data_IF_527216732192
#
_entry.id   IF_527216732192
#
_cell.length_a   1.000
_cell.length_b   1.000
_cell.length_c   1.000
_cell.angle_alpha   90.00
_cell.angle_beta   90.00
_cell.angle_gamma   90.00
#
_symmetry.space_group_name_H-M   'P 1'
#
loop_
_entity.id
_entity.type
_entity.pdbx_description
1 polymer ?
#
# COMPACT_ATOMS: atom_id res chain seq x y z
N UNK A 1 -2.84 -46.36 -37.80
CA UNK A 1 -2.41 -45.05 -37.16
C UNK A 1 -3.12 -44.02 -37.34
N UNK A 2 -3.74 -44.14 -35.43
CA UNK A 2 -4.43 -42.54 -35.16
C UNK A 2 -3.61 -41.52 -34.78
N UNK A 3 -4.18 -40.22 -35.25
CA UNK A 3 -3.68 -39.05 -34.88
C UNK A 3 -4.67 -38.53 -34.16
N UNK A 4 -3.85 -38.34 -33.41
CA UNK A 4 -3.70 -37.77 -32.12
C UNK A 4 -4.21 -36.09 -32.06
N UNK A 5 -5.44 -35.40 -32.34
CA UNK A 5 -5.30 -33.85 -32.51
C UNK A 5 -5.26 -33.17 -30.70
N UNK A 6 -4.18 -32.60 -30.76
CA UNK A 6 -4.02 -32.41 -29.84
C UNK A 6 -4.61 -31.02 -29.92
N UNK A 7 -5.94 -30.11 -28.70
CA UNK A 7 -6.52 -29.69 -29.15
C UNK A 7 -5.54 -28.03 -27.76
N UNK A 8 -4.99 -27.39 -28.32
CA UNK A 8 -4.41 -26.32 -27.38
C UNK A 8 -5.64 -25.25 -26.78
N UNK A 9 -6.74 -25.50 -25.96
CA UNK A 9 -7.06 -24.69 -25.74
C UNK A 9 -6.17 -23.23 -25.42
N UNK A 10 -6.35 -22.07 -26.31
CA UNK A 10 -5.66 -21.44 -25.72
C UNK A 10 -7.04 -20.36 -25.10
N UNK A 11 -6.92 -20.32 -23.66
CA UNK A 11 -7.44 -19.41 -22.68
C UNK A 11 -6.90 -17.98 -23.35
N UNK A 12 -8.07 -17.61 -24.26
CA UNK A 12 -7.98 -15.92 -24.31
C UNK A 12 -8.19 -15.51 -22.55
N UNK A 13 -7.47 -14.86 -21.98
CA UNK A 13 -8.13 -13.56 -20.78
C UNK A 13 -8.37 -12.93 -21.72
N UNK A 14 -9.84 -12.88 -21.57
CA UNK A 14 -10.52 -11.61 -21.93
C UNK A 14 -10.94 -10.88 -21.02
N UNK A 15 -9.94 -9.95 -20.33
CA UNK A 15 -9.80 -9.02 -19.46
C UNK A 15 -11.42 -8.44 -19.85
N UNK A 16 -12.15 -8.13 -18.96
CA UNK A 16 -13.25 -8.35 -18.42
C UNK A 16 -13.64 -6.46 -18.94
N UNK A 17 -14.68 -5.88 -19.92
CA UNK A 17 -14.77 -4.83 -20.63
C UNK A 17 -14.74 -3.29 -19.45
N UNK A 18 -15.15 -4.00 -17.94
CA UNK A 18 -15.17 -3.39 -17.45
C UNK A 18 -13.79 -2.24 -16.43
N UNK A 19 -12.65 -3.58 -16.70
CA UNK A 19 -11.19 -3.26 -16.29
C UNK A 19 -10.30 -2.64 -17.17
N UNK A 20 -10.67 -2.46 -19.14
CA UNK A 20 -10.43 -2.04 -19.29
C UNK A 20 -10.89 -0.61 -19.65
N UNK A 21 -11.58 0.12 -19.10
CA UNK A 21 -12.67 0.94 -19.01
C UNK A 21 -12.07 1.81 -17.70
N UNK A 22 -12.09 1.17 -16.29
CA UNK A 22 -10.87 1.56 -15.48
C UNK A 22 -9.74 2.08 -15.74
N UNK A 23 -9.08 1.39 -16.42
CA UNK A 23 -7.46 1.48 -16.20
C UNK A 23 -7.96 2.98 -17.81
N UNK A 24 -8.20 2.67 -18.32
CA UNK A 24 -8.69 4.14 -19.15
C UNK A 24 -9.00 5.36 -18.26
N UNK A 25 -9.89 5.33 -17.24
CA UNK A 25 -10.47 6.30 -16.40
C UNK A 25 -9.23 6.79 -15.70
N UNK A 26 -8.24 5.60 -14.72
CA UNK A 26 -7.35 5.57 -14.02
C UNK A 26 -6.18 6.69 -14.61
N UNK A 27 -5.46 6.51 -15.77
CA UNK A 27 -4.74 7.06 -16.71
C UNK A 27 -5.43 8.87 -17.33
N UNK A 28 -6.39 8.53 -17.89
CA UNK A 28 -7.04 10.41 -18.02
C UNK A 28 -7.17 10.92 -16.19
N UNK A 29 -7.05 10.23 -15.14
CA UNK A 29 -6.97 11.29 -14.39
C UNK A 29 -5.97 11.98 -13.62
N UNK A 30 -4.49 11.10 -14.53
CA UNK A 30 -3.22 11.74 -14.40
C UNK A 30 -3.17 13.19 -15.17
N UNK A 31 -3.50 12.65 -16.29
CA UNK A 31 -3.45 13.63 -17.35
C UNK A 31 -4.52 14.93 -17.64
N UNK A 32 -5.85 14.55 -16.52
CA UNK A 32 -6.38 15.81 -16.56
C UNK A 32 -6.26 17.38 -16.11
N UNK A 33 -5.84 17.71 -15.64
CA UNK A 33 -4.97 18.46 -14.89
C UNK A 33 -3.86 19.23 -15.20
N UNK A 34 -2.91 18.49 -15.58
CA UNK A 34 -1.49 19.08 -15.67
C UNK A 34 -1.03 17.83 -16.89
N UNK A 35 0.41 18.24 -17.45
CA UNK A 35 0.79 17.69 -18.11
C UNK A 35 1.94 16.28 -17.61
N UNK A 36 1.60 15.15 -17.21
CA UNK A 36 2.09 14.23 -16.33
C UNK A 36 1.72 12.53 -16.81
N UNK A 37 2.21 12.35 -17.68
CA UNK A 37 2.21 11.11 -18.28
C UNK A 37 2.87 9.60 -16.94
N UNK A 38 2.26 9.25 -16.22
CA UNK A 38 2.47 7.95 -15.28
C UNK A 38 3.26 6.72 -16.05
N UNK A 39 4.46 6.51 -15.18
CA UNK A 39 5.33 5.06 -15.45
C UNK A 39 4.81 4.16 -14.93
N UNK A 40 4.85 3.00 -15.25
CA UNK A 40 4.90 1.50 -14.89
C UNK A 40 5.84 1.24 -14.28
N UNK A 41 4.77 1.12 -12.81
CA UNK A 41 5.67 0.61 -11.72
C UNK A 41 6.05 -0.99 -11.76
N UNK A 42 7.45 -1.29 -11.73
CA UNK A 42 7.87 -2.82 -11.66
C UNK A 42 7.22 -3.55 -9.99
N UNK A 43 7.01 -4.73 -10.05
CA UNK A 43 6.62 -4.82 -8.57
C UNK A 43 7.73 -5.57 -7.87
N UNK A 44 7.93 -4.89 -6.94
CA UNK A 44 9.03 -5.21 -5.74
C UNK A 44 9.04 -6.37 -5.14
N UNK A 45 7.77 -7.11 -5.37
CA UNK A 45 7.07 -8.83 -4.23
C UNK A 45 7.29 -8.72 -2.84
N UNK A 46 7.67 -9.72 -2.64
CA UNK A 46 7.51 -10.36 -1.64
C UNK A 46 9.13 -10.08 -0.81
N UNK A 47 9.51 -9.45 0.54
CA UNK A 47 10.87 -9.38 0.97
C UNK A 47 10.67 -10.52 2.06
N UNK A 48 11.32 -11.47 2.07
CA UNK A 48 11.27 -12.66 3.32
C UNK A 48 11.74 -12.02 4.37
N UNK A 49 11.34 -11.99 5.38
CA UNK A 49 11.60 -12.24 7.29
C UNK A 49 12.06 -13.35 7.19
N UNK A 50 11.50 -13.60 8.97
CA UNK A 50 12.24 -15.02 9.43
C UNK A 50 11.19 -15.28 10.05
N UNK A 51 10.05 -14.83 10.51
CA UNK A 51 9.02 -15.45 11.16
C UNK A 51 8.08 -14.97 9.79
N UNK A 52 7.53 -16.28 8.94
CA UNK A 52 6.61 -16.44 7.77
C UNK A 52 5.23 -16.78 8.45
N UNK A 53 5.10 -16.40 9.57
CA UNK A 53 3.37 -16.73 10.21
C UNK A 53 2.97 -15.15 10.63
N UNK A 54 3.74 -14.32 10.27
CA UNK A 54 3.55 -12.74 10.33
C UNK A 54 4.06 -11.76 8.77
N UNK A 55 3.31 -11.17 8.82
CA UNK A 55 2.74 -10.36 7.50
C UNK A 55 2.91 -8.59 7.90
N UNK A 56 3.81 -7.85 6.72
CA UNK A 56 3.63 -6.49 7.24
C UNK A 56 3.01 -5.96 5.38
N UNK A 57 1.46 -5.29 5.38
CA UNK A 57 1.75 -4.87 4.30
C UNK A 57 1.76 -3.24 4.54
N UNK A 58 2.26 -2.70 3.65
CA UNK A 58 2.02 -0.94 3.66
C UNK A 58 2.39 -0.48 2.18
N UNK A 59 1.48 0.84 1.95
CA UNK A 59 1.38 1.38 1.15
C UNK A 59 2.25 2.90 1.61
N UNK A 60 3.09 3.19 0.39
CA UNK A 60 4.28 4.69 0.76
C UNK A 60 4.32 5.07 -0.52
N UNK A 61 4.28 6.49 -0.78
CA UNK A 61 4.85 7.41 -1.95
C UNK A 61 6.11 6.65 -2.70
N UNK A 62 6.98 6.46 -1.43
CA UNK A 62 8.29 6.13 -2.10
C UNK A 62 8.00 4.74 -2.74
N UNK A 63 7.96 4.26 -3.58
CA UNK A 63 8.18 2.84 -4.40
C UNK A 63 6.94 3.13 -5.12
N UNK A 64 5.99 4.18 -5.02
CA UNK A 64 4.55 4.04 -6.09
C UNK A 64 4.64 5.91 -6.15
N UNK A 65 6.21 6.79 -7.25
CA UNK A 65 6.50 8.14 -7.33
C UNK A 65 7.43 7.47 -7.83
N UNK A 66 8.02 8.22 -9.16
CA UNK A 66 9.26 8.28 -10.07
C UNK A 66 9.96 9.52 -8.90
N UNK A 67 10.66 9.89 -8.23
CA UNK A 67 11.45 10.69 -7.27
C UNK A 67 12.92 11.10 -7.89
N UNK A 68 13.11 12.51 -8.07
CA UNK A 68 14.62 12.64 -8.46
C UNK A 68 15.36 12.13 -7.66
N UNK A 69 16.87 12.39 -8.11
CA UNK A 69 17.78 11.92 -6.75
C UNK A 69 18.19 13.46 -5.52
N UNK A 70 17.33 14.49 -6.34
CA UNK A 70 17.76 15.51 -5.84
C UNK A 70 16.45 15.90 -5.06
N UNK A 71 15.36 15.04 -4.59
CA UNK A 71 14.25 15.59 -4.07
C UNK A 71 14.29 16.09 -2.81
N UNK A 72 13.92 16.89 -2.47
CA UNK A 72 13.68 17.78 -1.16
C UNK A 72 12.92 17.05 -0.18
N UNK A 73 13.32 15.59 0.62
CA UNK A 73 12.48 15.23 1.63
C UNK A 73 12.42 15.94 2.59
N UNK A 74 12.60 17.29 3.24
CA UNK A 74 12.19 18.06 4.04
C UNK A 74 11.04 18.66 3.65
N UNK A 75 10.87 19.34 2.25
CA UNK A 75 9.14 19.87 2.16
C UNK A 75 8.15 19.07 1.67
N UNK A 76 8.68 17.43 2.01
CA UNK A 76 7.18 17.14 1.82
C UNK A 76 7.35 15.62 2.80
N UNK A 77 5.91 16.21 3.44
CA UNK A 77 5.51 15.75 4.83
C UNK A 77 5.56 14.01 5.15
N UNK A 78 5.91 13.27 3.67
CA UNK A 78 5.92 12.22 3.78
C UNK A 78 7.21 11.44 3.56
N UNK A 79 8.06 12.10 3.04
CA UNK A 79 9.37 11.45 3.09
C UNK A 79 10.54 11.79 3.81
N UNK A 80 11.22 11.21 4.27
CA UNK A 80 12.26 10.82 5.28
C UNK A 80 13.81 10.50 4.32
N UNK A 81 14.76 10.70 5.60
CA UNK A 81 16.09 9.79 5.04
C UNK A 81 16.28 8.81 5.60
N UNK A 82 16.71 7.22 5.73
CA UNK A 82 17.38 6.45 6.45
C UNK A 82 18.08 7.15 6.85
N UNK A 83 19.35 5.76 7.22
CA UNK A 83 20.53 5.97 7.75
C UNK A 83 21.76 6.46 7.21
N UNK A 84 21.31 5.52 5.71
CA UNK A 84 22.02 5.61 5.08
C UNK A 84 22.29 6.88 3.60
N UNK A 85 21.08 7.97 4.01
CA UNK A 85 20.65 8.66 2.88
C UNK A 85 19.83 8.51 2.25
N UNK A 86 19.12 7.43 2.46
CA UNK A 86 18.37 6.88 0.95
C UNK A 86 17.34 7.46 1.21
N UNK A 87 16.10 8.06 0.44
CA UNK A 87 14.96 8.05 0.43
C UNK A 87 14.09 7.30 1.04
N UNK A 88 13.36 7.36 2.01
CA UNK A 88 12.40 6.70 2.93
C UNK A 88 11.03 7.10 2.86
N UNK A 89 9.47 6.38 2.75
CA UNK A 89 8.37 7.11 3.11
C UNK A 89 7.94 6.92 4.63
N UNK A 90 7.39 8.09 5.31
CA UNK A 90 6.84 7.58 6.88
C UNK A 90 6.69 6.12 7.07
N UNK A 91 5.11 5.97 6.20
CA UNK A 91 4.76 4.43 6.13
C UNK A 91 6.04 3.26 6.26
N UNK A 92 6.47 2.91 5.19
CA UNK A 92 7.80 2.18 4.36
C UNK A 92 8.78 2.29 6.24
N UNK A 93 9.14 3.09 6.81
CA UNK A 93 10.13 3.16 7.52
C UNK A 93 9.09 2.97 8.83
N UNK A 94 7.72 3.14 9.05
CA UNK A 94 7.07 2.46 10.27
C UNK A 94 6.70 0.60 10.29
N UNK A 95 6.53 0.30 8.80
CA UNK A 95 7.02 -1.27 8.52
C UNK A 95 8.00 -1.36 8.92
N UNK A 96 9.89 -0.87 8.06
CA UNK A 96 10.30 -1.56 8.65
C UNK A 96 10.98 -1.79 10.04
N UNK A 97 10.45 -0.68 11.05
CA UNK A 97 10.63 -1.26 12.34
C UNK A 97 9.46 -2.04 12.89
N UNK A 98 8.26 -2.31 12.29
CA UNK A 98 7.91 -3.25 12.61
C UNK A 98 8.19 -5.02 12.40
N UNK A 99 8.65 -5.18 10.70
CA UNK A 99 9.36 -5.92 10.85
C UNK A 99 10.87 -6.35 11.33
N UNK A 100 11.21 -5.39 11.38
CA UNK A 100 12.84 -5.73 12.45
C UNK A 100 12.14 -6.33 13.54
N UNK A 101 11.29 -5.67 14.30
CA UNK A 101 10.80 -6.22 15.34
C UNK A 101 10.16 -7.66 15.74
N UNK A 102 9.35 -8.27 14.32
CA UNK A 102 8.56 -9.32 14.52
C UNK A 102 8.94 -10.16 13.99
N UNK A 103 9.99 -10.12 13.03
CA UNK A 103 10.96 -10.86 11.83
C UNK A 103 9.59 -11.31 10.57
N UNK A 104 8.59 -10.63 10.61
CA UNK A 104 7.86 -11.11 9.70
C UNK A 104 8.34 -10.66 8.08
N UNK A 105 7.28 -11.14 6.73
CA UNK A 105 7.49 -10.79 5.69
C UNK A 105 7.24 -9.47 5.67
N UNK A 106 7.77 -8.58 4.59
CA UNK A 106 6.91 -7.57 4.31
C UNK A 106 6.72 -7.36 2.41
N UNK A 107 5.41 -6.84 2.42
CA UNK A 107 5.03 -7.13 1.08
C UNK A 107 4.70 -5.58 0.78
N UNK A 108 5.15 -4.52 -0.22
CA UNK A 108 5.10 -3.29 -0.40
C UNK A 108 3.64 -3.18 -1.34
N UNK A 109 2.44 -2.66 -0.49
CA UNK A 109 1.46 -1.90 -2.01
C UNK A 109 1.79 -0.85 -2.85
N UNK A 110 1.86 -1.88 -3.98
CA UNK A 110 2.17 -0.77 -5.19
C UNK A 110 1.08 -0.53 -6.49
N UNK A 111 0.86 0.34 -6.55
CA UNK A 111 -0.03 1.01 -7.81
C UNK A 111 0.43 0.55 -9.22
N UNK A 112 -0.06 -0.27 -10.10
CA UNK A 112 0.54 -0.26 -11.71
C UNK A 112 1.20 1.16 -12.20
N UNK A 113 0.37 2.17 -11.58
CA UNK A 113 1.24 3.55 -12.32
C UNK A 113 1.77 4.30 -11.17
N UNK A 114 3.00 5.08 -11.13
CA UNK A 114 3.56 6.14 -10.31
C UNK A 114 2.58 7.25 -10.10
N UNK A 115 2.28 7.71 -8.79
CA UNK A 115 1.72 8.86 -8.52
C UNK A 115 3.35 10.38 -9.25
N UNK A 116 2.43 11.73 -9.24
CA UNK A 116 3.23 12.45 -9.50
C UNK A 116 4.31 12.70 -8.73
N UNK A 117 5.61 13.06 -8.80
CA UNK A 117 6.31 14.25 -8.20
C UNK A 117 5.99 14.72 -7.03
N UNK A 118 5.39 15.90 -7.50
CA UNK A 118 4.64 17.03 -6.85
C UNK A 118 3.90 16.38 -5.83
N UNK A 119 3.67 17.24 -4.93
CA UNK A 119 2.84 16.69 -3.68
C UNK A 119 0.97 17.74 -4.31
N UNK A 120 1.45 18.66 -4.79
CA UNK A 120 0.14 19.26 -5.18
C UNK A 120 -0.14 18.20 -6.65
N UNK A 121 -0.08 18.08 -7.33
CA UNK A 121 -0.15 17.00 -8.61
C UNK A 121 -0.72 15.88 -7.86
N UNK A 122 -0.20 15.03 -6.71
CA UNK A 122 -0.76 13.85 -6.29
C UNK A 122 -1.79 14.50 -5.48
N UNK A 123 -2.07 15.73 -4.87
CA UNK A 123 -3.37 15.85 -4.43
C UNK A 123 -4.91 15.51 -5.66
N UNK A 124 -4.20 16.37 -6.40
CA UNK A 124 -5.08 16.42 -7.54
C UNK A 124 -5.27 15.24 -8.11
N UNK A 125 -4.59 14.48 -8.22
CA UNK A 125 -5.04 13.05 -8.75
C UNK A 125 -5.68 12.22 -7.56
N UNK A 126 -5.38 12.38 -6.79
CA UNK A 126 -6.30 11.62 -5.29
C UNK A 126 -7.59 12.64 -5.08
N UNK A 127 -8.20 13.60 -5.31
CA UNK A 127 -9.13 14.13 -5.13
C UNK A 127 -9.81 13.81 -6.45
N UNK A 128 -9.26 13.63 -7.73
CA UNK A 128 -10.09 12.98 -9.00
C UNK A 128 -10.28 11.57 -8.93
N UNK A 129 -9.52 10.68 -8.11
CA UNK A 129 -9.62 9.46 -7.59
C UNK A 129 -11.22 8.94 -6.73
N UNK A 130 -11.13 10.43 -5.65
CA UNK A 130 -12.28 10.18 -4.63
C UNK A 130 -13.52 10.81 -5.09
N UNK A 131 -13.49 11.66 -6.14
CA UNK A 131 -14.76 12.72 -7.19
C UNK A 131 -15.46 11.13 -7.87
N UNK A 132 -14.38 10.54 -9.13
CA UNK A 132 -14.94 10.12 -9.79
C UNK A 132 -14.91 8.28 -9.51
N UNK A 133 -14.15 7.93 -8.61
CA UNK A 133 -14.70 6.48 -8.17
C UNK A 133 -13.81 5.63 -8.61
N UNK A 134 -12.11 6.10 -9.21
CA UNK A 134 -11.81 5.47 -9.41
C UNK A 134 -10.89 4.77 -8.33
N UNK A 135 -10.77 3.61 -8.95
CA UNK A 135 -9.92 2.19 -8.35
C UNK A 135 -8.43 2.03 -8.51
N UNK A 136 -7.29 2.42 -8.08
CA UNK A 136 -5.94 2.72 -8.57
C UNK A 136 -5.80 1.26 -8.89
N UNK A 137 -5.28 0.61 -10.30
CA UNK A 137 -4.59 -0.87 -10.78
C UNK A 137 -3.62 -1.07 -9.36
N UNK A 138 -3.30 -2.04 -8.83
CA UNK A 138 -2.46 -2.49 -8.10
C UNK A 138 -1.37 -3.39 -8.71
N UNK A 139 -0.61 -3.44 -8.44
CA UNK A 139 1.26 -3.73 -9.64
C UNK A 139 0.88 -5.50 -9.55
N UNK A 140 0.84 -5.77 -8.02
CA UNK A 140 0.92 -7.30 -7.88
C UNK A 140 0.49 -7.40 -6.57
N UNK A 141 0.09 -8.59 -6.16
CA UNK A 141 -0.63 -8.93 -4.82
C UNK A 141 0.25 -10.53 -4.38
N UNK A 142 0.05 -10.55 -3.17
CA UNK A 142 1.05 -12.04 -2.59
C UNK A 142 -0.01 -13.22 -3.65
N UNK A 143 1.09 -14.26 -3.74
CA UNK A 143 0.60 -15.18 -4.34
C UNK A 143 -0.63 -16.12 -3.38
N UNK A 144 0.27 -16.34 -1.89
CA UNK A 144 -0.76 -17.33 -0.89
C UNK A 144 -0.68 -16.16 0.58
N UNK A 145 -1.84 -16.35 1.02
CA UNK A 145 -1.38 -15.34 2.37
C UNK A 145 -1.99 -16.66 3.70
N UNK A 146 -2.51 -17.86 3.03
CA UNK A 146 -2.71 -18.76 4.08
C UNK A 146 -2.18 -19.63 4.95
N UNK A 147 -0.30 -19.12 5.18
CA UNK A 147 0.65 -19.53 5.97
C UNK A 147 0.69 -18.35 6.95
N UNK A 148 0.26 -16.88 7.22
CA UNK A 148 -0.11 -16.09 7.90
C UNK A 148 -1.41 -16.10 8.89
N UNK A 149 -0.61 -15.80 10.14
CA UNK A 149 -2.04 -15.68 11.15
C UNK A 149 -2.10 -14.08 11.53
N UNK A 150 -1.04 -13.60 11.19
CA UNK A 150 -0.72 -11.86 11.94
C UNK A 150 -0.61 -11.10 10.89
N UNK A 151 -1.47 -10.04 10.59
CA UNK A 151 -0.78 -8.95 9.33
C UNK A 151 -0.89 -7.98 10.02
N UNK A 152 0.41 -6.87 9.83
CA UNK A 152 0.56 -5.98 10.43
C UNK A 152 0.25 -4.69 8.60
N UNK A 153 -0.63 -3.68 9.14
CA UNK A 153 -1.36 -3.25 7.63
C UNK A 153 -1.05 -1.42 8.23
N UNK A 154 -0.09 -1.05 7.26
CA UNK A 154 0.84 0.34 7.82
C UNK A 154 0.34 0.99 6.59
N UNK A 155 -0.44 2.15 6.76
CA UNK A 155 -1.30 2.85 5.95
C UNK A 155 -1.25 4.65 6.15
N UNK A 156 -1.29 5.50 4.69
CA UNK A 156 -1.38 6.61 4.66
C UNK A 156 -2.76 7.31 5.14
N UNK A 157 -2.82 8.32 5.67
CA UNK A 157 -4.12 9.21 5.55
C UNK A 157 -4.58 9.94 4.60
N UNK A 158 -5.08 9.61 3.35
CA UNK A 158 -5.45 10.76 2.32
C UNK A 158 -6.85 10.95 2.20
N UNK A 159 -7.39 12.31 2.58
CA UNK A 159 -8.49 12.77 2.16
C UNK A 159 -9.00 12.26 3.51
N UNK A 160 -8.26 12.15 4.70
CA UNK A 160 -9.40 11.83 5.72
C UNK A 160 -9.84 10.37 6.08
N UNK A 161 -9.31 9.48 5.11
CA UNK A 161 -9.55 8.24 5.42
C UNK A 161 -8.22 7.59 4.77
N UNK A 162 -8.56 5.88 4.53
CA UNK A 162 -7.15 4.93 3.76
C UNK A 162 -6.74 5.55 2.55
N UNK A 163 -5.96 5.56 2.13
CA UNK A 163 -5.97 5.89 0.86
C UNK A 163 -6.29 5.31 -0.40
N UNK A 164 -6.78 5.41 -1.28
CA UNK A 164 -7.44 4.48 -2.37
C UNK A 164 -6.45 3.26 -3.18
N UNK A 165 -5.50 2.84 -3.33
CA UNK A 165 -4.69 2.03 -3.47
C UNK A 165 -4.73 1.16 -2.54
N UNK A 166 -4.98 1.31 -1.02
CA UNK A 166 -4.94 0.68 0.01
C UNK A 166 -6.83 -0.11 -0.06
N UNK A 167 -7.25 0.82 -0.54
CA UNK A 167 -8.80 0.39 -0.40
C UNK A 167 -8.54 -0.48 -1.28
N UNK A 168 -8.38 -0.79 -2.96
CA UNK A 168 -8.57 -1.40 -3.71
C UNK A 168 -7.45 -2.82 -4.00
N UNK A 169 -6.32 -2.43 -2.67
CA UNK A 169 -5.47 -3.84 -2.70
C UNK A 169 -6.44 -4.60 -1.66
N UNK A 170 -7.21 -4.26 -0.70
CA UNK A 170 -7.77 -4.74 0.70
C UNK A 170 -9.19 -5.48 -0.15
N UNK A 171 -9.77 -5.14 -1.28
CA UNK A 171 -10.96 -5.59 -1.83
C UNK A 171 -10.67 -6.76 -2.18
N UNK A 172 -8.78 -7.41 -2.74
CA UNK A 172 -8.41 -7.93 -3.85
C UNK A 172 -7.92 -9.33 -2.76
N UNK A 173 -7.76 -8.87 -1.56
CA UNK A 173 -7.33 -9.88 -1.05
C UNK A 173 -8.29 -10.39 -0.03
N UNK A 174 -7.69 -11.86 0.84
CA UNK A 174 -8.82 -12.16 1.85
C UNK A 174 -7.90 -12.56 3.22
N UNK A 175 -8.27 -11.72 3.85
CA UNK A 175 -7.61 -11.77 5.61
C UNK A 175 -8.82 -12.81 6.48
N UNK A 176 -9.46 -12.82 5.89
CA UNK A 176 -10.60 -14.05 6.97
C UNK A 176 -9.34 -14.64 8.01
N UNK A 177 -10.36 -14.86 9.23
CA UNK A 177 -9.20 -15.37 10.21
C UNK A 177 -7.70 -15.15 10.70
N UNK A 178 -7.85 -13.95 10.24
CA UNK A 178 -6.37 -13.20 10.84
C UNK A 178 -6.61 -12.13 11.65
N UNK A 179 -5.63 -11.98 12.42
CA UNK A 179 -5.61 -10.38 13.26
C UNK A 179 -4.92 -9.25 12.67
N UNK A 180 -5.81 -8.45 11.98
CA UNK A 180 -4.98 -7.69 11.43
C UNK A 180 -4.87 -6.37 12.19
N UNK A 181 -3.75 -6.03 12.57
CA UNK A 181 -3.17 -4.43 13.29
C UNK A 181 -3.01 -3.75 12.24
N UNK A 182 -4.04 -2.52 12.83
CA UNK A 182 -3.89 -1.12 11.53
C UNK A 182 -3.22 -0.04 11.75
N UNK A 183 -2.48 0.60 11.32
CA UNK A 183 -1.09 1.22 11.69
C UNK A 183 -1.33 2.78 10.51
N UNK A 184 -1.39 4.14 11.40
CA UNK A 184 -1.56 5.06 9.55
C UNK A 184 -0.64 6.48 9.87
N UNK A 185 0.28 6.65 8.69
CA UNK A 185 0.49 7.55 8.66
C UNK A 185 -0.16 8.53 8.39
N UNK A 186 0.31 10.24 9.15
CA UNK A 186 -0.96 11.35 8.48
C UNK A 186 0.00 12.45 9.39
N UNK A 187 -0.48 13.58 8.33
CA UNK A 187 -0.39 15.17 9.04
C UNK A 187 -1.26 15.67 9.34
N UNK A 188 -1.73 15.48 10.78
CA UNK A 188 -2.33 15.80 11.25
C UNK A 188 -3.89 14.87 11.70
N UNK A 189 -4.38 14.41 10.62
CA UNK A 189 -5.30 13.50 10.49
C UNK A 189 -5.42 12.36 11.49
N UNK A 190 -4.60 11.67 12.35
CA UNK A 190 -4.66 10.78 13.35
C UNK A 190 -4.94 9.27 12.95
N UNK A 191 -5.55 8.88 13.20
CA UNK A 191 -6.16 7.10 12.90
C UNK A 191 -7.52 7.58 11.52
N UNK A 192 -8.09 8.76 11.70
CA UNK A 192 -9.19 8.58 10.95
C UNK A 192 -9.84 7.26 11.30
N UNK A 193 -10.52 7.35 10.07
CA UNK A 193 -11.51 6.15 9.91
C UNK A 193 -11.37 4.40 9.75
N UNK A 194 -9.42 4.68 9.81
CA UNK A 194 -9.22 3.37 9.02
C UNK A 194 -9.28 2.37 9.37
N UNK A 195 -9.35 1.78 11.19
CA UNK A 195 -9.84 0.71 11.28
C UNK A 195 -11.00 -0.14 11.11
N UNK A 196 -12.16 1.25 10.89
CA UNK A 196 -13.07 0.45 10.61
C UNK A 196 -13.41 0.50 9.18
N UNK A 197 -12.91 1.20 8.57
CA UNK A 197 -12.76 0.89 6.77
C UNK A 197 -12.24 -0.57 6.66
N UNK A 198 -10.83 -1.15 7.35
CA UNK A 198 -10.46 -2.02 6.89
C UNK A 198 -11.29 -3.31 7.27
N UNK A 199 -12.06 -2.99 8.97
CA UNK A 199 -13.30 -4.19 8.88
C UNK A 199 -14.61 -4.34 7.98
N UNK A 200 -14.46 -3.13 7.12
CA UNK A 200 -15.71 -3.13 6.47
C UNK A 200 -15.45 -3.95 4.84
N UNK A 201 -13.79 -3.92 4.52
CA UNK A 201 -13.61 -4.50 3.29
C UNK A 201 -12.70 -6.06 3.89
N UNK A 202 -12.51 -6.05 5.20
CA UNK A 202 -11.87 -7.67 5.80
C UNK A 202 -13.14 -7.97 7.13
N UNK A 203 -14.44 -7.90 6.80
CA UNK A 203 -15.11 -8.61 7.29
C UNK A 203 -14.94 -9.54 8.34
N UNK A 204 -14.41 -10.58 7.85
CA UNK A 204 -14.08 -11.98 8.57
C UNK A 204 -12.50 -11.98 9.55
N UNK A 205 -11.77 -10.83 9.18
CA UNK A 205 -10.88 -10.73 10.20
C UNK A 205 -10.52 -10.11 11.48
N UNK A 206 -9.79 -10.15 12.39
CA UNK A 206 -9.87 -9.46 13.41
C UNK A 206 -8.97 -8.43 13.80
N UNK A 207 -9.96 -7.45 13.45
CA UNK A 207 -8.87 -5.71 13.26
C UNK A 207 -8.90 -5.02 14.62
N UNK A 208 -7.78 -4.94 14.70
CA UNK A 208 -7.31 -4.15 15.82
C UNK A 208 -6.59 -2.74 15.50
N UNK A 209 -6.94 -1.76 16.50
CA UNK A 209 -6.44 -0.87 16.57
C UNK A 209 -4.52 -0.62 16.87
N UNK A 210 -4.02 -0.42 15.93
CA UNK A 210 -2.38 -0.10 16.39
C UNK A 210 -2.61 1.79 16.91
N UNK A 211 -1.64 2.02 15.95
CA UNK A 211 -1.29 3.51 16.29
C UNK A 211 -1.26 4.37 15.20
N UNK A 212 -1.05 5.68 15.14
CA UNK A 212 -0.83 7.01 14.43
C UNK A 212 0.18 7.53 14.41
N UNK A 213 0.50 7.38 13.53
CA UNK A 213 1.99 8.04 13.32
C UNK A 213 2.14 9.39 12.49
N UNK A 214 2.63 10.29 13.18
CA UNK A 214 2.95 11.86 12.71
C UNK A 214 3.98 11.79 11.62
N UNK A 215 3.77 12.36 10.73
CA UNK A 215 4.39 12.54 9.56
C UNK A 215 5.52 13.49 9.65
N UNK A 216 5.38 14.92 10.90
CA UNK A 216 5.72 15.60 10.81
C UNK A 216 7.45 15.46 11.72
N UNK A 217 7.19 14.09 12.92
CA UNK A 217 8.48 13.85 13.69
C UNK A 217 8.12 12.22 13.60
N UNK A 218 8.27 11.38 12.52
CA UNK A 218 8.26 10.34 12.68
C UNK A 218 9.03 9.45 13.70
N UNK A 219 10.46 9.49 13.97
CA UNK A 219 11.36 9.09 14.53
C UNK A 219 10.60 9.29 16.25
N UNK A 220 9.95 9.74 16.23
CA UNK A 220 9.88 10.27 17.93
C UNK A 220 8.41 8.99 18.18
N UNK A 221 8.28 8.44 17.17
CA UNK A 221 6.90 7.21 17.25
C UNK A 221 7.49 5.96 17.52
N UNK A 222 8.91 5.83 17.45
CA UNK A 222 9.59 4.44 16.77
C UNK A 222 9.14 3.37 18.28
N UNK A 223 10.02 4.15 19.50
CA UNK A 223 9.81 3.48 20.81
C UNK A 223 8.21 3.32 20.92
N UNK A 224 7.50 3.89 20.89
CA UNK A 224 6.11 3.91 20.90
C UNK A 224 5.41 2.69 20.40
N UNK A 225 5.58 2.80 18.53
CA UNK A 225 5.64 1.44 17.99
C UNK A 225 6.32 -0.03 18.56
N UNK A 226 7.79 -0.17 19.12
CA UNK A 226 8.46 -1.16 19.16
C UNK A 226 7.42 -1.59 20.97
N UNK A 227 7.19 -0.77 21.64
CA UNK A 227 6.65 -0.84 23.09
C UNK A 227 5.10 -1.74 22.50
N UNK A 228 4.47 -0.93 21.48
CA UNK A 228 3.09 -1.86 21.12
C UNK A 228 3.66 -2.98 20.36
N UNK A 229 4.13 -3.33 20.22
CA UNK A 229 3.91 -4.58 19.37
C UNK A 229 4.78 -5.59 20.46
N UNK A 230 5.56 -5.39 22.02
CA UNK A 230 6.13 -6.26 22.42
C UNK A 230 4.80 -6.72 23.32
N UNK A 231 3.65 -5.48 23.55
CA UNK A 231 2.64 -5.29 24.24
C UNK A 231 1.69 -6.50 23.68
N UNK A 232 1.03 -6.59 22.68
CA UNK A 232 0.42 -7.83 21.89
C UNK A 232 1.03 -8.74 21.11
N UNK A 233 2.27 -9.14 21.38
CA UNK A 233 2.76 -10.20 20.82
C UNK A 233 2.81 -11.27 22.11
N UNK A 234 2.30 -10.97 23.84
CA UNK A 234 2.18 -11.95 24.78
C UNK A 234 1.46 -12.96 24.58
#
# INVERSE_FOLDING_TARGET
MKRIICMVLVFALIAAPSALAEGHRELENYTRYFDYQPEVNEPLGMIPGTDHSTLVLYFSRVGNTAFPEDVDAVSYATLNLDSEGKLIGTAQMAACWIAEATGGDVFPIQTAYTYPESFEDTITVIVGQEEDDIQPQIAAYPEDLSGYDTVWLVLPIWAYTICKPARTFLENIDLSEKTVYVFTTHCGSGMADAVQRVQEFQPNADVRRGLAISSDNPLSSQDEVLQYIHSVQK
#
